data_IF_611335688538
#
_entry.id   IF_611335688538
#
_cell.length_a   1.000
_cell.length_b   1.000
_cell.length_c   1.000
_cell.angle_alpha   90.00
_cell.angle_beta   90.00
_cell.angle_gamma   90.00
#
_symmetry.space_group_name_H-M   'P 1'
#
loop_
_entity.id
_entity.type
_entity.pdbx_description
1 polymer ?
#
# COMPACT_ATOMS: atom_id res chain seq x y z
N UNK A 1 3.87 -1.29 18.98
CA UNK A 1 4.09 -0.97 17.41
C UNK A 1 5.41 -1.95 17.10
N UNK A 2 5.55 -2.50 16.19
CA UNK A 2 6.79 -3.41 15.92
C UNK A 2 7.67 -2.45 14.84
N UNK A 3 8.47 -1.42 15.22
CA UNK A 3 9.53 -1.03 14.10
C UNK A 3 10.33 -1.96 14.05
N UNK A 4 10.68 -1.99 12.23
CA UNK A 4 11.96 -2.59 11.91
C UNK A 4 12.90 -2.57 10.85
N UNK A 5 13.78 -2.76 11.25
CA UNK A 5 14.62 -1.75 9.81
C UNK A 5 15.22 -2.85 9.39
N UNK A 6 15.37 -2.75 7.88
CA UNK A 6 15.71 -3.34 6.74
C UNK A 6 16.48 -2.18 5.50
N UNK A 7 17.82 -2.53 5.07
CA UNK A 7 18.58 -1.77 4.52
C UNK A 7 18.47 -0.07 4.60
N UNK A 8 18.33 0.71 5.82
CA UNK A 8 18.39 1.58 6.06
C UNK A 8 17.16 1.75 6.25
N UNK A 9 15.83 1.15 6.08
CA UNK A 9 14.12 2.07 5.90
C UNK A 9 13.70 1.70 7.08
N UNK A 10 13.59 2.08 7.60
CA UNK A 10 12.41 1.76 9.11
C UNK A 10 10.91 1.43 8.62
N UNK A 11 10.41 0.33 8.75
CA UNK A 11 9.26 0.01 8.32
C UNK A 11 8.36 -0.54 9.99
N UNK A 12 6.76 0.01 10.01
CA UNK A 12 6.29 -0.47 11.30
C UNK A 12 5.04 -1.00 10.44
N UNK A 13 4.44 -1.85 11.04
CA UNK A 13 2.96 -2.22 10.68
C UNK A 13 1.80 -0.89 11.54
N UNK A 14 1.52 -0.32 10.73
CA UNK A 14 0.69 0.64 10.93
C UNK A 14 -0.57 0.89 11.91
N UNK A 15 -0.87 1.14 12.86
CA UNK A 15 -1.77 1.05 13.32
C UNK A 15 -3.44 0.54 12.91
N UNK A 16 -4.41 -0.08 13.39
CA UNK A 16 -5.82 -0.11 12.78
C UNK A 16 -6.34 1.24 12.25
N UNK A 17 -6.19 2.25 13.50
CA UNK A 17 -6.39 3.64 12.86
C UNK A 17 -5.99 4.09 11.67
N UNK A 18 -4.37 4.06 11.12
CA UNK A 18 -4.18 4.41 10.42
C UNK A 18 -4.51 3.54 9.25
N UNK A 19 -4.71 2.34 9.08
CA UNK A 19 -5.33 1.27 8.09
C UNK A 19 -6.63 1.40 7.54
N UNK A 20 -7.72 1.83 8.61
CA UNK A 20 -8.86 2.02 7.97
C UNK A 20 -8.90 3.58 6.92
N UNK A 21 -8.33 4.33 7.50
CA UNK A 21 -7.81 5.52 6.27
C UNK A 21 -7.05 5.35 5.27
N UNK A 22 -6.51 4.39 5.23
CA UNK A 22 -5.83 4.30 3.77
C UNK A 22 -6.56 3.37 2.47
N UNK A 23 -5.92 3.99 1.74
CA UNK A 23 -6.21 3.74 0.20
C UNK A 23 -5.08 3.00 -0.16
N UNK A 24 -5.38 1.28 -1.20
CA UNK A 24 -4.51 0.89 -1.74
C UNK A 24 -4.58 1.31 -2.99
N UNK A 25 -4.00 2.30 -4.02
CA UNK A 25 -4.20 2.40 -5.51
C UNK A 25 -3.35 1.64 -6.13
N UNK A 26 -3.45 1.03 -7.29
CA UNK A 26 -2.83 0.04 -8.24
C UNK A 26 -3.21 -0.13 -9.88
N UNK A 27 -2.05 0.76 -10.33
CA UNK A 27 -2.68 0.82 -11.79
C UNK A 27 -1.63 0.39 -12.23
N UNK A 28 -2.35 -0.77 -13.54
CA UNK A 28 -1.71 -1.52 -13.80
C UNK A 28 -1.41 -1.41 -15.75
N UNK A 29 -0.16 -1.88 -15.76
CA UNK A 29 0.75 -1.00 -16.88
C UNK A 29 0.59 -2.28 -18.08
N UNK A 30 0.24 -3.80 -17.73
CA UNK A 30 -0.15 -4.42 -18.55
C UNK A 30 -1.41 -5.29 -18.37
N UNK A 31 -1.69 -6.04 -18.97
CA UNK A 31 -3.37 -6.57 -19.09
C UNK A 31 -2.68 -7.19 -17.55
N UNK A 32 -3.78 -7.73 -17.30
CA UNK A 32 -4.06 -8.36 -16.23
C UNK A 32 -5.19 -9.54 -16.00
N UNK A 33 -4.47 -10.75 -15.76
CA UNK A 33 -5.70 -11.71 -15.31
C UNK A 33 -4.65 -13.01 -14.62
N UNK A 34 -6.11 -14.09 -13.99
CA UNK A 34 -5.98 -15.44 -13.53
C UNK A 34 -4.27 -15.69 -14.08
N UNK A 35 -3.48 -16.42 -15.12
CA UNK A 35 -2.66 -16.35 -15.29
C UNK A 35 -1.44 -16.10 -15.64
N UNK A 36 -1.39 -14.22 -15.01
CA UNK A 36 -0.60 -13.31 -14.80
C UNK A 36 -0.34 -12.81 -13.85
N UNK A 37 -1.34 -13.24 -12.60
CA UNK A 37 -1.57 -13.40 -10.97
C UNK A 37 -2.11 -11.54 -10.92
N UNK A 38 -3.97 -12.21 -11.45
CA UNK A 38 -4.68 -11.08 -10.95
C UNK A 38 -4.86 -11.38 -9.56
N UNK A 39 -5.33 -10.23 -9.09
CA UNK A 39 -5.33 -10.43 -7.11
C UNK A 39 -7.15 -10.62 -7.13
N UNK A 40 -6.81 -12.14 -6.24
CA UNK A 40 -8.02 -12.73 -5.36
C UNK A 40 -8.50 -12.20 -4.38
N UNK A 41 -9.61 -11.79 -4.12
CA UNK A 41 -9.61 -10.88 -3.10
C UNK A 41 -11.15 -11.19 -2.46
N UNK A 42 -11.09 -11.61 -1.14
CA UNK A 42 -12.38 -11.78 -0.31
C UNK A 42 -13.63 -10.56 -0.28
N UNK A 43 -14.52 -10.35 -0.99
CA UNK A 43 -15.19 -8.91 -0.84
C UNK A 43 -15.69 -8.93 0.08
N UNK A 44 -15.73 -7.21 1.00
CA UNK A 44 -16.11 -7.27 2.49
C UNK A 44 -15.23 -7.59 3.60
N UNK A 45 -14.05 -8.37 3.25
CA UNK A 45 -13.46 -8.79 4.13
C UNK A 45 -12.53 -7.85 4.86
N UNK A 46 -12.53 -6.57 4.06
CA UNK A 46 -11.75 -5.43 5.29
C UNK A 46 -12.87 -4.46 5.90
N UNK A 47 -14.08 -4.87 6.24
CA UNK A 47 -14.45 -4.74 7.44
C UNK A 47 -14.15 -5.81 8.92
N UNK A 48 -13.29 -6.76 8.63
CA UNK A 48 -12.86 -7.46 9.80
C UNK A 48 -11.97 -7.00 10.71
N UNK A 49 -11.67 -6.07 10.10
CA UNK A 49 -9.81 -5.52 10.40
C UNK A 49 -8.94 -6.46 10.38
N UNK A 50 -8.15 -6.16 11.65
CA UNK A 50 -6.77 -6.72 11.32
C UNK A 50 -7.27 -8.61 12.03
N UNK A 51 -6.59 -9.73 11.17
CA UNK A 51 -7.09 -10.95 11.24
C UNK A 51 -5.98 -11.51 12.04
N UNK A 52 -6.74 -12.59 13.09
CA UNK A 52 -5.41 -13.34 13.39
C UNK A 52 -5.46 -14.64 12.49
N UNK A 53 -3.82 -15.40 12.98
CA UNK A 53 -3.99 -16.29 11.80
C UNK A 53 -4.85 -17.44 11.57
N UNK A 54 -5.40 -17.85 12.90
CA UNK A 54 -7.03 -18.64 13.58
C UNK A 54 -8.06 -17.75 12.63
N UNK A 55 -8.53 -16.56 12.80
CA UNK A 55 -9.37 -15.76 11.84
C UNK A 55 -9.08 -16.11 10.24
N UNK A 56 -7.94 -16.38 10.12
CA UNK A 56 -7.58 -16.31 8.38
C UNK A 56 -7.67 -17.40 8.13
N UNK A 57 -8.02 -18.61 8.83
CA UNK A 57 -7.73 -20.03 8.20
C UNK A 57 -9.47 -20.45 8.22
N UNK A 58 -9.95 -19.87 9.15
CA UNK A 58 -11.83 -19.94 8.98
C UNK A 58 -11.94 -18.93 8.08
N UNK A 59 -11.73 -18.19 7.89
CA UNK A 59 -12.39 -17.08 6.57
C UNK A 59 -12.26 -18.03 5.66
N UNK A 60 -13.79 -18.37 4.64
CA UNK A 60 -14.18 -18.63 3.75
C UNK A 60 -13.67 -18.00 2.42
N UNK A 61 -12.29 -19.00 2.36
CA UNK A 61 -11.94 -18.03 0.83
C UNK A 61 -12.57 -18.59 -0.59
N UNK A 62 -13.37 -19.87 -0.77
CA UNK A 62 -14.23 -19.72 -2.07
C UNK A 62 -15.00 -18.66 -2.29
N UNK A 63 -15.49 -17.58 -1.57
CA UNK A 63 -16.30 -16.45 -2.01
C UNK A 63 -15.14 -15.99 -2.59
N UNK A 64 -13.91 -15.95 -2.94
CA UNK A 64 -12.50 -15.15 -3.09
C UNK A 64 -12.74 -14.91 -4.60
N UNK A 65 -12.70 -13.73 -5.27
CA UNK A 65 -12.97 -13.10 -6.71
C UNK A 65 -11.95 -12.84 -7.54
N UNK A 66 -11.49 -13.36 -8.82
CA UNK A 66 -10.84 -12.36 -9.56
C UNK A 66 -10.60 -11.57 -10.22
N UNK A 67 -10.24 -10.38 -9.36
CA UNK A 67 -10.16 -9.21 -10.02
C UNK A 67 -8.99 -8.99 -11.74
N UNK A 68 -9.85 -9.76 -12.72
CA UNK A 68 -8.75 -9.54 -13.74
C UNK A 68 -9.39 -8.15 -14.73
N UNK A 69 -7.97 -7.30 -15.25
CA UNK A 69 -8.10 -5.82 -15.61
C UNK A 69 -7.09 -6.07 -16.69
N UNK A 70 -7.45 -5.27 -17.87
CA UNK A 70 -6.87 -4.58 -19.21
C UNK A 70 -5.69 -3.50 -18.81
N UNK A 71 -4.89 -3.68 -19.51
CA UNK A 71 -3.67 -2.58 -18.81
C UNK A 71 -4.29 -1.47 -18.98
N UNK A 72 -4.02 0.21 -18.05
CA UNK A 72 -4.41 1.17 -17.86
C UNK A 72 -5.21 1.09 -16.79
N UNK A 73 -5.93 0.10 -16.51
CA UNK A 73 -6.79 0.03 -15.40
C UNK A 73 -6.45 0.16 -14.02
N UNK A 74 -7.22 0.69 -12.97
CA UNK A 74 -6.85 1.32 -11.72
C UNK A 74 -8.27 0.49 -11.24
N UNK A 75 -7.05 -0.16 -9.91
CA UNK A 75 -7.53 -1.49 -9.01
C UNK A 75 -7.43 -0.01 -7.54
N UNK A 76 -8.33 0.05 -6.86
CA UNK A 76 -8.82 0.73 -5.88
C UNK A 76 -9.20 -0.24 -4.67
N UNK A 77 -8.55 -0.36 -3.57
CA UNK A 77 -9.23 -1.22 -1.94
C UNK A 77 -8.77 -0.83 -0.91
N UNK A 78 -9.01 -1.35 0.03
CA UNK A 78 -8.69 -1.02 1.16
C UNK A 78 -7.67 -1.64 1.82
N UNK A 79 -6.31 -1.46 2.28
CA UNK A 79 -5.54 -2.61 2.76
C UNK A 79 -5.83 -3.86 3.89
N UNK A 80 -7.24 -3.63 4.26
CA UNK A 80 -7.45 -4.39 5.33
C UNK A 80 -8.10 -5.73 4.54
N UNK A 81 -8.46 -5.35 3.27
CA UNK A 81 -9.06 -6.45 2.24
C UNK A 81 -7.94 -7.65 2.00
N UNK A 82 -8.78 -8.80 2.63
CA UNK A 82 -7.73 -10.14 2.62
C UNK A 82 -7.98 -10.49 0.73
N UNK A 83 -6.44 -10.38 0.54
CA UNK A 83 -6.45 -10.75 -0.80
C UNK A 83 -4.64 -11.95 -0.91
N UNK A 84 -4.50 -12.07 -2.31
CA UNK A 84 -3.65 -13.01 -2.96
C UNK A 84 -3.39 -12.59 -3.76
N UNK A 85 -2.13 -12.35 -4.55
CA UNK A 85 -1.58 -12.58 -6.14
C UNK A 85 -1.43 -14.20 -6.21
N UNK A 86 -2.01 -14.57 -7.24
CA UNK A 86 -2.10 -15.76 -7.98
C UNK A 86 -0.45 -16.12 -8.53
N UNK A 87 0.18 -17.09 -8.18
CA UNK A 87 1.01 -17.87 -9.03
C UNK A 87 0.99 -17.35 -10.58
N UNK A 88 2.31 -16.92 -11.60
CA UNK A 88 1.91 -16.56 -13.06
C UNK A 88 2.48 -17.96 -13.63
N UNK A 89 1.50 -18.85 -14.44
CA UNK A 89 1.60 -19.71 -14.93
C UNK A 89 1.77 -19.20 -16.52
N UNK A 90 1.90 -18.16 -16.76
CA UNK A 90 2.11 -17.52 -18.20
C UNK A 90 3.28 -16.88 -18.04
N UNK A 91 4.68 -16.71 -19.68
CA UNK A 91 5.45 -15.79 -19.41
C UNK A 91 5.43 -14.52 -19.53
N UNK A 92 3.79 -14.10 -19.52
CA UNK A 92 3.73 -12.45 -19.33
C UNK A 92 4.35 -11.64 -18.18
N UNK A 93 4.60 -10.73 -18.32
CA UNK A 93 4.90 -9.52 -17.95
C UNK A 93 3.45 -8.99 -16.56
N UNK A 94 3.61 -8.76 -15.70
CA UNK A 94 2.17 -8.00 -14.77
C UNK A 94 2.97 -6.88 -14.07
N UNK A 95 3.42 -6.03 -14.93
CA UNK A 95 4.07 -4.86 -14.17
C UNK A 95 2.27 -3.61 -13.59
N UNK A 96 2.87 -3.01 -12.24
CA UNK A 96 1.72 -2.56 -11.58
C UNK A 96 2.27 -1.04 -10.44
N UNK A 97 1.98 -0.22 -10.64
CA UNK A 97 2.47 1.07 -9.65
C UNK A 97 1.65 0.84 -8.51
N UNK A 98 2.21 0.47 -7.62
CA UNK A 98 1.59 0.19 -5.90
C UNK A 98 1.40 1.42 -5.19
N UNK A 99 0.47 2.29 -4.60
CA UNK A 99 0.53 3.77 -4.09
C UNK A 99 -0.29 3.16 -3.02
N UNK A 100 -0.05 4.00 -1.74
CA UNK A 100 -0.57 3.81 -0.51
C UNK A 100 -1.43 5.21 -0.01
N UNK A 101 -2.38 5.57 -0.65
CA UNK A 101 -2.72 7.10 0.16
C UNK A 101 -3.56 7.37 1.29
N UNK A 102 -3.34 8.26 2.11
CA UNK A 102 -4.07 8.72 2.94
C UNK A 102 -4.10 10.39 3.46
N UNK A 103 -5.11 10.74 4.14
CA UNK A 103 -5.30 11.81 4.49
C UNK A 103 -4.81 12.30 5.86
N UNK A 104 -4.32 11.58 6.24
CA UNK A 104 -3.79 11.22 7.79
C UNK A 104 -2.23 12.00 8.23
N UNK A 105 -1.76 13.08 8.95
CA UNK A 105 -0.90 13.05 9.25
C UNK A 105 -0.34 12.06 10.29
N UNK A 106 0.97 11.80 10.33
CA UNK A 106 1.63 11.17 10.93
C UNK A 106 1.94 11.79 12.40
N UNK A 107 2.05 10.90 13.59
CA UNK A 107 2.46 11.07 14.67
C UNK A 107 3.78 11.53 15.23
N UNK A 108 3.99 12.74 16.01
CA UNK A 108 5.46 12.97 16.81
C UNK A 108 6.05 13.25 15.96
N UNK A 109 5.46 14.42 15.23
CA UNK A 109 6.64 14.53 13.84
C UNK A 109 6.97 14.00 13.11
N UNK A 110 7.08 13.10 12.59
CA UNK A 110 6.95 12.13 11.57
C UNK A 110 6.43 12.56 10.57
N UNK A 111 7.14 12.42 9.18
CA UNK A 111 6.63 13.11 7.86
C UNK A 111 6.48 12.05 7.14
N UNK A 112 4.99 11.65 6.26
CA UNK A 112 5.48 10.61 5.01
C UNK A 112 6.05 11.41 3.88
N UNK A 113 6.69 10.13 3.06
CA UNK A 113 8.23 10.46 2.27
C UNK A 113 8.08 11.19 1.66
N UNK A 114 7.02 11.82 0.54
CA UNK A 114 6.70 12.68 -0.09
C UNK A 114 6.51 13.92 0.64
N UNK A 115 6.53 13.96 1.90
CA UNK A 115 7.22 15.77 2.62
C UNK A 115 8.39 15.70 2.57
N UNK A 116 9.45 15.00 3.00
CA UNK A 116 10.60 14.61 3.36
C UNK A 116 11.56 15.54 2.66
N UNK A 117 11.06 15.56 1.18
CA UNK A 117 12.01 16.27 0.22
C UNK A 117 12.12 17.64 0.22
N UNK A 118 10.54 18.14 0.43
CA UNK A 118 10.32 19.73 1.14
C UNK A 118 11.31 20.77 2.02
N UNK A 119 12.11 19.71 2.92
CA UNK A 119 13.00 20.16 4.26
C UNK A 119 14.14 20.36 3.21
N UNK A 120 14.91 19.79 2.71
CA UNK A 120 15.76 20.22 2.10
C UNK A 120 16.59 21.39 1.39
N UNK A 121 15.25 21.79 0.33
CA UNK A 121 14.87 23.12 -0.18
C UNK A 121 14.91 24.88 1.13
N UNK A 122 13.71 24.21 1.88
CA UNK A 122 13.29 25.34 2.91
C UNK A 122 14.62 25.39 3.87
N UNK A 123 15.47 24.80 4.36
CA UNK A 123 16.55 24.74 5.40
C UNK A 123 17.86 25.21 4.47
N UNK A 124 17.73 25.28 3.13
CA UNK A 124 19.02 25.86 2.44
C UNK A 124 18.63 26.94 2.21
N UNK A 125 17.04 27.80 2.12
CA UNK A 125 16.87 28.94 1.60
C UNK A 125 17.35 29.86 2.82
N UNK A 126 16.42 28.75 4.48
CA UNK A 126 16.57 30.13 5.67
C UNK A 126 18.06 30.18 5.94
N UNK A 127 19.23 29.43 5.67
CA UNK A 127 20.38 29.38 5.86
C UNK A 127 20.85 30.29 5.35
N UNK A 128 20.14 30.84 3.77
CA UNK A 128 21.19 31.84 3.07
C UNK A 128 20.90 33.57 2.97
N UNK A 129 19.46 33.79 4.14
CA UNK A 129 18.92 34.55 4.21
C UNK A 129 19.22 35.28 6.02
N UNK A 130 20.10 34.48 6.68
CA UNK A 130 20.71 34.87 8.04
C UNK A 130 21.91 35.03 8.12
N UNK A 131 22.29 34.72 6.72
CA UNK A 131 24.06 35.55 7.09
C UNK A 131 24.36 37.26 6.09
N UNK A 132 23.14 37.38 5.54
CA UNK A 132 23.26 38.51 5.63
C UNK A 132 22.34 39.86 6.11
N UNK A 133 22.52 39.73 7.38
CA UNK A 133 22.09 41.17 8.46
C UNK A 133 23.16 41.04 9.48
#
# INVERSE_FOLDING_TARGET
MNWNQRHGQWSVQPSRYYLNYLYTVRIHLDDCDETNGALKVVPGSHRLGILSDAAMQDLDKQSAIVCTVPRGSILVMRPLLVHASGKSTSNTNRRVIHLELTDRRLPKGLQWREFSRRQSKLELANTFIESYH
#
